data_IF_262796397934
#
_entry.id   IF_262796397934
#
_cell.length_a   1.000
_cell.length_b   1.000
_cell.length_c   1.000
_cell.angle_alpha   90.00
_cell.angle_beta   90.00
_cell.angle_gamma   90.00
#
_symmetry.space_group_name_H-M   'P 1'
#
loop_
_entity.id
_entity.type
_entity.pdbx_description
1 polymer ?
#
# COMPACT_ATOMS: atom_id res chain seq x y z
N UNK A 1 7.85 22.17 -27.91
CA UNK A 1 6.98 22.91 -28.54
C UNK A 1 7.14 24.21 -27.55
N UNK A 2 7.66 25.84 -27.87
CA UNK A 2 7.39 26.96 -26.74
C UNK A 2 6.16 27.31 -25.86
N UNK A 3 5.86 27.69 -25.18
CA UNK A 3 4.80 27.73 -23.96
C UNK A 3 3.88 28.82 -24.90
N UNK A 4 4.05 29.28 -25.82
CA UNK A 4 2.96 30.09 -26.86
C UNK A 4 2.44 29.48 -27.88
N UNK A 5 3.25 28.19 -28.33
CA UNK A 5 3.00 27.11 -28.93
C UNK A 5 1.51 26.16 -28.16
N UNK A 6 2.00 26.15 -26.88
CA UNK A 6 0.89 24.82 -25.83
C UNK A 6 -0.19 25.40 -26.29
N UNK A 7 -0.13 27.31 -25.26
CA UNK A 7 -1.30 27.87 -25.45
C UNK A 7 -2.60 28.03 -26.62
N UNK A 8 -1.70 28.15 -27.52
CA UNK A 8 -2.73 28.02 -28.80
C UNK A 8 -3.49 26.83 -29.15
N UNK A 9 -2.54 25.94 -28.74
CA UNK A 9 -3.62 24.42 -28.58
C UNK A 9 -4.84 23.83 -27.80
N UNK A 10 -5.08 24.98 -27.16
CA UNK A 10 -5.84 24.52 -25.65
C UNK A 10 -5.38 23.86 -25.05
N UNK A 11 -4.51 23.68 -24.54
CA UNK A 11 -4.06 22.95 -22.99
C UNK A 11 -3.69 24.16 -22.34
N UNK A 12 -4.50 23.18 -20.90
CA UNK A 12 -3.82 23.85 -19.41
C UNK A 12 -2.54 24.33 -19.40
N UNK A 13 -2.58 25.61 -18.70
CA UNK A 13 -1.13 25.64 -17.84
C UNK A 13 -0.49 24.68 -17.00
N UNK A 14 0.33 24.13 -16.62
CA UNK A 14 0.92 23.29 -15.44
C UNK A 14 1.04 24.20 -14.60
N UNK A 15 -0.07 23.81 -13.41
CA UNK A 15 0.59 24.69 -12.10
C UNK A 15 2.25 24.85 -11.64
N UNK A 16 2.71 26.02 -10.98
CA UNK A 16 4.19 25.97 -11.10
C UNK A 16 5.12 26.52 -12.33
N UNK A 17 4.77 27.11 -13.52
CA UNK A 17 5.43 27.60 -14.47
C UNK A 17 5.43 29.29 -14.77
N UNK A 18 4.89 30.27 -14.06
CA UNK A 18 4.95 31.50 -13.83
C UNK A 18 5.82 31.93 -13.38
N UNK A 19 7.02 31.58 -13.59
CA UNK A 19 8.07 32.65 -13.23
C UNK A 19 8.80 33.22 -14.01
N UNK A 20 8.43 34.98 -14.10
CA UNK A 20 9.13 35.58 -14.88
C UNK A 20 10.78 35.43 -14.84
N UNK A 21 11.30 35.80 -15.82
CA UNK A 21 12.97 35.53 -15.99
C UNK A 21 13.73 36.02 -15.32
N UNK A 22 13.13 37.58 -14.15
CA UNK A 22 13.80 38.01 -13.61
C UNK A 22 13.50 37.62 -11.73
N UNK A 23 12.24 36.50 -11.93
CA UNK A 23 12.13 36.37 -10.55
C UNK A 23 12.77 34.88 -10.38
N UNK A 24 13.39 34.13 -11.36
CA UNK A 24 13.75 32.99 -11.35
C UNK A 24 15.55 33.23 -10.66
N UNK A 25 15.92 34.49 -11.20
CA UNK A 25 17.45 34.75 -10.41
C UNK A 25 17.04 34.35 -8.59
N UNK A 26 15.88 34.94 -8.18
CA UNK A 26 16.08 34.94 -6.87
C UNK A 26 15.45 33.48 -5.79
N UNK A 27 14.92 32.79 -6.48
CA UNK A 27 15.01 31.20 -6.09
C UNK A 27 16.05 30.57 -5.39
N UNK A 28 16.44 29.99 -4.19
CA UNK A 28 17.60 29.40 -3.81
C UNK A 28 17.68 28.44 -4.73
N UNK A 29 19.35 28.61 -5.00
CA UNK A 29 19.72 27.73 -6.12
C UNK A 29 20.19 26.07 -5.59
N UNK A 30 19.80 25.46 -4.14
CA UNK A 30 19.53 24.54 -3.72
C UNK A 30 18.86 23.37 -4.41
N UNK A 31 17.74 24.05 -4.38
CA UNK A 31 16.77 22.84 -4.65
C UNK A 31 16.11 22.26 -6.33
N UNK A 32 16.50 23.64 -6.97
CA UNK A 32 16.03 23.48 -8.28
C UNK A 32 17.24 22.64 -9.33
N UNK A 33 18.34 22.99 -8.66
CA UNK A 33 19.22 22.62 -9.53
C UNK A 33 19.99 20.87 -9.96
N UNK A 34 19.04 20.43 -9.17
CA UNK A 34 19.07 19.05 -9.14
C UNK A 34 18.24 18.34 -9.81
N UNK A 35 16.68 19.21 -9.79
CA UNK A 35 15.55 18.61 -10.56
C UNK A 35 15.88 18.98 -11.70
N UNK A 36 16.24 20.03 -11.89
CA UNK A 36 16.65 20.55 -13.36
C UNK A 36 17.47 19.84 -14.47
N UNK A 37 18.93 19.24 -13.92
CA UNK A 37 19.71 18.09 -13.96
C UNK A 37 18.74 17.33 -14.73
N UNK A 38 18.03 16.22 -13.44
CA UNK A 38 17.94 15.45 -13.88
C UNK A 38 16.98 14.97 -14.51
N UNK A 39 15.68 16.18 -14.81
CA UNK A 39 14.99 16.44 -15.75
C UNK A 39 15.54 16.54 -17.23
N UNK A 40 16.72 17.37 -17.64
CA UNK A 40 17.28 17.42 -18.85
C UNK A 40 18.16 16.34 -19.33
N UNK A 41 18.98 15.84 -18.59
CA UNK A 41 19.55 14.34 -18.54
C UNK A 41 18.45 13.26 -19.16
N UNK A 42 17.20 13.51 -18.53
CA UNK A 42 15.72 12.34 -19.18
C UNK A 42 15.42 12.60 -20.56
N UNK A 43 15.47 14.33 -20.95
CA UNK A 43 15.19 14.80 -22.05
C UNK A 43 16.15 14.28 -23.15
N UNK A 44 17.39 14.53 -22.53
CA UNK A 44 18.55 14.41 -23.74
C UNK A 44 19.09 12.93 -23.83
N UNK A 45 18.77 12.32 -22.82
CA UNK A 45 19.17 10.62 -22.81
C UNK A 45 18.25 9.62 -22.84
N UNK A 46 17.00 10.21 -22.59
CA UNK A 46 15.72 9.78 -22.46
C UNK A 46 15.61 8.79 -21.35
N UNK A 47 14.46 8.15 -20.75
CA UNK A 47 14.00 7.15 -19.49
C UNK A 47 15.73 6.24 -19.44
N UNK A 48 16.31 6.37 -18.53
CA UNK A 48 17.61 5.64 -18.40
C UNK A 48 16.76 4.06 -17.83
N UNK A 49 15.61 4.03 -17.18
CA UNK A 49 14.43 2.91 -17.44
C UNK A 49 14.27 2.29 -18.75
N UNK A 50 14.29 2.83 -19.36
CA UNK A 50 14.13 2.21 -21.19
C UNK A 50 15.66 1.69 -21.41
N UNK A 51 15.82 0.12 -21.68
CA UNK A 51 16.70 -0.31 -21.86
C UNK A 51 16.46 -1.08 -23.28
N UNK A 52 16.95 -0.79 -24.19
CA UNK A 52 16.71 -1.63 -25.99
C UNK A 52 14.81 -1.66 -26.10
N UNK A 53 14.38 -0.33 -25.71
CA UNK A 53 12.84 0.25 -26.20
C UNK A 53 11.90 -0.99 -25.17
N UNK A 54 13.01 -1.62 -23.94
CA UNK A 54 11.54 -2.23 -22.98
C UNK A 54 12.13 -1.31 -21.68
N UNK A 55 10.68 -0.96 -21.24
CA UNK A 55 10.64 -0.84 -19.88
C UNK A 55 11.34 -1.80 -18.48
N UNK A 56 12.56 -1.44 -17.94
CA UNK A 56 13.44 -2.13 -17.05
C UNK A 56 11.98 -2.13 -15.93
N UNK A 57 11.31 -3.73 -15.75
CA UNK A 57 10.72 -4.48 -15.00
C UNK A 57 11.61 -4.85 -14.22
N UNK A 58 11.41 -4.76 -12.43
CA UNK A 58 12.02 -5.96 -11.78
C UNK A 58 12.16 -7.38 -11.80
N UNK A 59 13.41 -7.68 -12.23
CA UNK A 59 13.01 -9.40 -11.57
C UNK A 59 12.33 -9.72 -10.75
N UNK A 60 11.01 -10.37 -11.24
CA UNK A 60 10.19 -10.92 -10.43
C UNK A 60 10.63 -12.61 -10.44
N UNK A 61 10.95 -13.27 -10.09
CA UNK A 61 11.10 -14.47 -9.98
C UNK A 61 9.98 -15.35 -10.19
N UNK A 62 9.72 -16.36 -10.44
CA UNK A 62 8.65 -17.66 -11.10
C UNK A 62 7.94 -17.62 -9.54
N UNK A 63 6.84 -17.43 -8.96
CA UNK A 63 6.04 -18.06 -7.45
C UNK A 63 6.73 -19.25 -7.46
N UNK A 64 7.24 -20.08 -6.37
CA UNK A 64 7.26 -21.53 -6.84
C UNK A 64 5.71 -22.19 -6.99
N UNK A 65 5.59 -23.06 -6.96
CA UNK A 65 4.72 -23.87 -6.82
C UNK A 65 3.82 -23.92 -5.53
N UNK A 66 2.55 -24.32 -5.16
CA UNK A 66 2.22 -23.92 -3.56
C UNK A 66 2.45 -25.42 -3.29
N UNK A 67 4.09 -25.28 -2.44
CA UNK A 67 4.57 -26.48 -1.50
C UNK A 67 3.40 -27.34 -0.89
N UNK A 68 2.54 -28.50 -1.19
CA UNK A 68 2.02 -29.22 -0.70
C UNK A 68 -0.05 -29.01 -0.39
N UNK A 69 -0.66 -30.07 -0.92
CA UNK A 69 -1.89 -29.91 -0.77
C UNK A 69 -2.72 -28.87 0.45
N UNK A 70 -2.98 -27.59 0.02
CA UNK A 70 -3.66 -26.57 0.92
C UNK A 70 -4.83 -27.40 1.93
N UNK A 71 -4.75 -27.27 3.09
CA UNK A 71 -5.57 -26.91 4.26
C UNK A 71 -6.56 -26.32 3.34
N UNK A 72 -8.06 -26.48 3.39
CA UNK A 72 -9.18 -25.55 2.82
C UNK A 72 -9.21 -24.42 4.47
N UNK A 73 -9.74 -23.92 3.86
CA UNK A 73 -10.08 -22.87 4.82
C UNK A 73 -11.58 -22.92 5.42
N UNK A 74 -11.22 -23.27 7.11
CA UNK A 74 -12.80 -23.74 7.16
C UNK A 74 -12.99 -22.83 8.30
N UNK A 75 -14.00 -22.33 8.24
CA UNK A 75 -14.53 -21.53 9.33
C UNK A 75 -15.44 -22.36 10.62
N UNK A 76 -14.80 -22.20 12.11
CA UNK A 76 -15.52 -22.89 12.81
C UNK A 76 -16.42 -21.97 13.42
N UNK A 77 -17.75 -21.55 13.58
CA UNK A 77 -19.08 -20.66 14.37
C UNK A 77 -20.40 -21.30 14.76
N UNK A 78 -20.72 -21.10 15.44
CA UNK A 78 -22.02 -21.37 16.06
C UNK A 78 -22.75 -19.91 15.08
N UNK A 79 -22.68 -19.58 14.27
CA UNK A 79 -23.05 -18.08 14.28
C UNK A 79 -23.23 -18.30 12.74
N UNK A 80 -24.69 -18.06 11.47
CA UNK A 80 -24.78 -17.56 10.67
C UNK A 80 -24.66 -16.07 10.39
N UNK A 81 -24.02 -15.84 8.78
CA UNK A 81 -24.86 -14.63 8.49
C UNK A 81 -25.77 -14.19 8.89
N UNK A 82 -25.86 -12.55 9.38
CA UNK A 82 -27.34 -11.86 9.47
C UNK A 82 -27.40 -10.82 9.08
N UNK A 83 -28.12 -10.35 8.82
CA UNK A 83 -28.53 -8.29 8.32
C UNK A 83 -28.02 -8.69 6.84
N UNK A 84 -27.62 -7.65 6.91
CA UNK A 84 -26.67 -7.47 5.67
C UNK A 84 -25.42 -8.25 5.23
N UNK A 85 -25.03 -9.43 6.30
CA UNK A 85 -23.63 -9.61 6.07
C UNK A 85 -23.92 -10.55 4.63
N UNK A 86 -24.92 -11.38 5.08
CA UNK A 86 -24.89 -12.51 3.19
C UNK A 86 -25.02 -11.72 2.42
N UNK A 87 -25.54 -10.67 1.74
CA UNK A 87 -25.51 -9.84 0.88
C UNK A 87 -23.88 -9.19 0.84
N UNK A 88 -22.94 -8.74 1.89
CA UNK A 88 -22.30 -7.97 1.97
C UNK A 88 -20.87 -9.08 1.14
N UNK A 89 -20.91 -10.13 1.78
CA UNK A 89 -20.06 -11.36 1.36
C UNK A 89 -19.93 -11.68 0.13
N UNK A 90 -21.40 -12.14 -0.13
CA UNK A 90 -21.59 -12.09 -1.77
C UNK A 90 -20.70 -11.17 -2.67
N UNK A 91 -21.11 -9.41 -2.59
CA UNK A 91 -21.06 -9.13 -3.09
C UNK A 91 -19.42 -9.23 -3.19
N UNK A 92 -18.65 -9.38 -2.44
CA UNK A 92 -17.14 -9.11 -1.94
C UNK A 92 -16.53 -10.75 -2.55
N UNK A 93 -17.37 -11.32 -2.68
CA UNK A 93 -16.53 -12.88 -3.13
C UNK A 93 -16.66 -12.72 -5.04
N UNK A 94 -17.83 -12.00 -5.42
CA UNK A 94 -17.76 -11.73 -7.06
C UNK A 94 -16.79 -11.01 -7.14
N UNK A 95 -16.54 -9.66 -6.77
CA UNK A 95 -15.66 -8.88 -7.20
C UNK A 95 -14.15 -9.54 -7.23
N UNK A 96 -13.75 -10.45 -5.95
CA UNK A 96 -12.57 -11.32 -6.27
C UNK A 96 -12.82 -11.91 -7.47
N UNK A 97 -14.19 -12.73 -7.82
CA UNK A 97 -13.50 -13.84 -8.71
C UNK A 97 -13.45 -12.80 -10.35
N UNK A 98 -14.10 -11.89 -10.82
CA UNK A 98 -14.34 -10.54 -11.26
C UNK A 98 -12.99 -9.72 -11.35
N UNK A 99 -11.95 -10.74 -10.45
CA UNK A 99 -10.85 -10.06 -10.16
C UNK A 99 -10.66 -8.39 -10.16
N UNK A 100 -11.29 -7.73 -9.81
CA UNK A 100 -11.36 -6.90 -9.10
C UNK A 100 -10.34 -6.28 -7.97
N UNK A 101 -9.48 -5.55 -8.58
CA UNK A 101 -8.25 -4.77 -7.54
C UNK A 101 -8.77 -4.38 -6.13
N UNK A 102 -9.82 -3.83 -6.34
CA UNK A 102 -9.88 -2.64 -5.10
C UNK A 102 -11.19 -2.68 -4.60
N UNK A 103 -11.82 -3.18 -3.14
CA UNK A 103 -13.47 -3.00 -2.62
C UNK A 103 -13.30 -2.79 -1.43
N UNK A 104 -14.37 -2.06 -1.22
CA UNK A 104 -14.71 -1.34 0.01
C UNK A 104 -15.89 -1.94 0.75
N UNK A 105 -15.69 -2.13 1.77
CA UNK A 105 -16.63 -3.10 3.03
C UNK A 105 -16.83 -1.87 3.71
N UNK A 106 -17.78 -0.45 3.35
CA UNK A 106 -18.68 0.44 4.38
C UNK A 106 -19.57 -0.49 5.54
N UNK A 107 -19.06 -0.96 6.53
CA UNK A 107 -20.02 -1.88 7.79
C UNK A 107 -19.73 -0.69 9.07
N UNK A 108 -20.95 -0.43 9.72
CA UNK A 108 -21.06 0.68 10.73
C UNK A 108 -20.64 -0.35 12.21
N UNK A 109 -20.00 0.16 13.07
CA UNK A 109 -19.34 -0.24 13.94
C UNK A 109 -20.77 -1.09 15.07
N UNK A 110 -19.95 -2.62 15.19
CA UNK A 110 -20.73 -3.64 15.90
C UNK A 110 -21.88 -4.65 14.81
N UNK A 111 -21.43 -4.22 13.37
CA UNK A 111 -22.20 -5.20 12.26
C UNK A 111 -21.44 -6.27 11.70
N UNK A 112 -20.37 -6.84 12.87
CA UNK A 112 -19.57 -7.95 12.81
C UNK A 112 -18.88 -8.27 11.62
N UNK A 113 -17.98 -6.83 11.16
CA UNK A 113 -17.04 -6.47 9.90
C UNK A 113 -15.90 -7.77 9.95
N UNK A 114 -15.47 -8.44 11.07
CA UNK A 114 -14.19 -9.58 11.17
C UNK A 114 -15.08 -10.72 10.59
N UNK A 115 -16.22 -11.21 11.19
CA UNK A 115 -17.07 -12.43 10.41
C UNK A 115 -17.31 -12.22 9.43
N UNK A 116 -17.87 -11.37 7.96
CA UNK A 116 -17.66 -11.27 7.21
C UNK A 116 -16.49 -11.17 6.09
N UNK A 117 -15.46 -10.96 7.11
CA UNK A 117 -14.25 -10.98 6.32
C UNK A 117 -13.64 -12.18 6.22
N UNK A 118 -14.28 -12.99 7.49
CA UNK A 118 -13.59 -14.34 7.45
C UNK A 118 -14.40 -15.30 6.83
N UNK A 119 -15.55 -14.71 6.46
CA UNK A 119 -16.41 -15.71 5.02
C UNK A 119 -15.92 -15.51 4.16
N UNK A 120 -15.52 -14.20 3.36
CA UNK A 120 -14.87 -13.88 2.60
C UNK A 120 -13.58 -14.63 2.23
N UNK A 121 -13.09 -14.97 3.49
CA UNK A 121 -11.50 -15.73 3.22
C UNK A 121 -11.74 -17.28 3.08
N UNK A 122 -12.67 -17.40 3.88
CA UNK A 122 -13.25 -19.12 3.70
C UNK A 122 -13.46 -19.52 2.38
N UNK A 123 -14.78 -19.02 1.92
CA UNK A 123 -15.87 -18.91 0.60
C UNK A 123 -14.26 -18.34 -0.74
N UNK A 124 -13.28 -17.38 -0.88
CA UNK A 124 -12.42 -17.11 -1.62
C UNK A 124 -11.61 -18.62 -2.34
N UNK A 125 -11.08 -19.08 -0.74
CA UNK A 125 -9.93 -20.21 -0.70
C UNK A 125 -8.66 -19.47 -1.09
N UNK A 126 -8.16 -18.27 -0.65
CA UNK A 126 -7.29 -17.38 -0.77
C UNK A 126 -6.22 -17.08 0.75
N UNK A 127 -5.20 -17.16 0.81
CA UNK A 127 -4.24 -16.75 1.93
C UNK A 127 -4.44 -15.59 1.68
N UNK A 128 -4.90 -14.89 2.98
CA UNK A 128 -5.10 -13.11 3.11
C UNK A 128 -3.87 -12.61 4.07
N UNK A 129 -3.64 -11.38 3.98
CA UNK A 129 -2.97 -10.77 4.66
C UNK A 129 -3.84 -9.73 5.38
N UNK A 130 -4.02 -9.30 6.57
CA UNK A 130 -4.54 -8.32 7.12
C UNK A 130 -3.76 -7.53 7.76
N UNK A 131 -4.08 -6.09 7.36
CA UNK A 131 -3.41 -4.75 8.45
C UNK A 131 -4.04 -4.45 9.00
N UNK A 132 -3.87 -3.87 10.61
CA UNK A 132 -4.53 -3.09 11.35
C UNK A 132 -3.42 -2.04 11.84
N UNK A 133 -4.04 -0.86 12.00
CA UNK A 133 -3.29 0.39 12.38
C UNK A 133 -2.52 0.35 13.41
N UNK A 134 -2.72 -0.60 14.49
CA UNK A 134 -1.29 -0.84 15.68
C UNK A 134 -2.14 -1.82 16.27
N UNK A 135 -0.68 -2.52 17.00
CA UNK A 135 -0.39 -3.69 18.17
C UNK A 135 -2.32 -3.99 18.95
N UNK A 136 -2.66 -3.58 19.42
CA UNK A 136 -3.90 -4.45 19.87
C UNK A 136 -5.01 -4.22 19.08
N UNK A 137 -5.22 -3.69 17.90
CA UNK A 137 -6.03 -4.21 17.03
C UNK A 137 -6.17 -5.34 16.02
N UNK A 138 -4.47 -5.25 15.93
CA UNK A 138 -3.91 -6.51 15.30
C UNK A 138 -4.21 -7.99 16.54
N UNK A 139 -3.69 -7.37 17.26
CA UNK A 139 -3.74 -8.70 18.85
C UNK A 139 -4.97 -9.46 19.14
N UNK A 140 -6.35 -8.38 18.70
CA UNK A 140 -8.01 -8.40 18.65
C UNK A 140 -8.38 -9.34 17.75
N UNK A 141 -7.53 -8.93 16.11
CA UNK A 141 -8.04 -9.68 15.28
C UNK A 141 -7.43 -10.55 15.10
N UNK A 142 -6.32 -11.37 15.51
CA UNK A 142 -5.23 -12.75 15.72
C UNK A 142 -6.50 -13.35 16.44
N UNK A 143 -6.88 -12.81 17.88
CA UNK A 143 -7.95 -13.81 18.44
C UNK A 143 -9.10 -14.44 17.70
N UNK A 144 -9.55 -13.02 17.61
CA UNK A 144 -11.04 -13.29 16.59
C UNK A 144 -10.65 -14.71 15.86
N UNK A 145 -9.37 -14.38 14.14
CA UNK A 145 -9.24 -15.26 13.35
C UNK A 145 -8.83 -16.31 14.28
N UNK A 146 -8.15 -16.39 15.01
CA UNK A 146 -7.45 -18.12 15.91
C UNK A 146 -8.46 -18.67 16.06
N UNK A 147 -9.84 -17.99 16.65
CA UNK A 147 -11.19 -18.81 17.24
C UNK A 147 -12.14 -19.26 15.87
N UNK A 148 -12.22 -18.21 14.77
CA UNK A 148 -12.61 -18.69 13.61
C UNK A 148 -11.99 -19.72 12.44
N UNK A 149 -11.21 -20.35 12.66
CA UNK A 149 -9.53 -20.97 11.90
C UNK A 149 -8.95 -21.72 12.65
N UNK A 150 -9.34 -22.38 13.91
CA UNK A 150 -8.47 -23.58 14.79
C UNK A 150 -7.63 -24.26 14.05
N UNK A 151 -8.30 -24.75 12.73
CA UNK A 151 -7.42 -25.34 12.03
C UNK A 151 -6.31 -25.07 10.88
N UNK A 152 -6.81 -24.38 10.65
CA UNK A 152 -5.53 -23.06 9.76
C UNK A 152 -4.51 -22.26 10.47
N UNK A 153 -3.63 -22.59 9.73
CA UNK A 153 -2.34 -21.45 9.83
C UNK A 153 -2.92 -20.05 9.82
N UNK A 154 -3.06 -19.47 11.28
CA UNK A 154 -3.24 -17.95 11.38
C UNK A 154 -2.05 -17.68 12.43
N UNK A 155 -1.21 -16.33 12.07
CA UNK A 155 -0.14 -16.31 12.24
C UNK A 155 -0.42 -14.47 12.71
N UNK A 156 0.46 -13.93 13.91
CA UNK A 156 0.93 -12.85 14.49
C UNK A 156 2.35 -12.23 14.05
N UNK A 157 2.35 -11.29 12.98
CA UNK A 157 3.02 -10.39 12.17
C UNK A 157 3.27 -8.95 13.08
N UNK A 158 4.27 -8.78 14.11
CA UNK A 158 4.46 -7.12 14.56
C UNK A 158 5.83 -7.32 14.69
N UNK A 159 6.20 -6.02 14.78
CA UNK A 159 7.71 -5.14 15.36
C UNK A 159 7.69 -5.82 16.82
N UNK A 160 8.94 -6.73 16.73
CA UNK A 160 9.27 -7.70 18.15
C UNK A 160 9.45 -6.46 19.28
N UNK A 161 10.41 -5.40 18.56
CA UNK A 161 10.75 -3.91 19.70
C UNK A 161 9.33 -3.56 20.75
N UNK A 162 9.37 -3.57 22.01
CA UNK A 162 9.01 -2.93 22.54
C UNK A 162 8.90 -0.98 22.19
N UNK A 163 9.83 -1.03 22.56
CA UNK A 163 10.33 0.44 22.57
C UNK A 163 11.86 0.49 21.17
N UNK A 164 11.62 1.24 19.99
CA UNK A 164 12.64 1.63 19.17
C UNK A 164 12.56 3.28 18.86
N UNK A 165 13.87 3.62 18.85
CA UNK A 165 13.98 5.00 19.04
C UNK A 165 14.94 4.63 17.36
N UNK A 166 14.71 5.57 16.53
CA UNK A 166 15.35 5.22 15.54
C UNK A 166 16.86 6.67 15.63
N UNK A 167 18.00 6.30 14.82
CA UNK A 167 18.71 7.01 14.63
C UNK A 167 18.20 8.33 14.18
N UNK A 168 18.36 9.73 14.67
CA UNK A 168 18.00 10.59 13.75
C UNK A 168 18.77 11.80 13.81
N UNK A 169 18.96 12.62 13.01
CA UNK A 169 19.88 14.34 13.02
C UNK A 169 19.16 15.23 13.28
N UNK A 170 18.99 16.29 14.02
CA UNK A 170 17.88 17.71 14.78
C UNK A 170 18.63 18.25 14.44
N UNK A 171 18.81 19.25 12.79
CA UNK A 171 19.48 20.45 12.81
C UNK A 171 19.17 21.42 13.40
N UNK A 172 17.89 21.92 14.10
CA UNK A 172 18.03 23.17 15.26
C UNK A 172 18.44 23.21 16.32
N UNK A 173 18.54 22.25 16.50
CA UNK A 173 19.66 22.06 17.90
C UNK A 173 21.06 20.99 18.07
N UNK A 174 21.38 20.67 16.36
CA UNK A 174 22.46 20.28 16.42
C UNK A 174 22.69 19.11 16.98
N UNK A 175 21.68 18.42 16.94
CA UNK A 175 21.54 17.03 18.04
C UNK A 175 21.48 16.28 17.35
N UNK A 176 22.25 14.68 17.62
CA UNK A 176 22.55 13.84 17.06
C UNK A 176 22.01 13.26 17.60
N UNK A 177 21.11 12.08 17.22
CA UNK A 177 20.29 10.91 18.45
C UNK A 177 20.55 9.44 18.01
N UNK A 178 21.33 9.23 18.66
CA UNK A 178 21.41 7.57 18.68
C UNK A 178 20.31 6.61 18.40
N UNK A 179 20.98 5.15 17.29
CA UNK A 179 19.86 4.05 17.64
C UNK A 179 19.58 3.64 18.52
N UNK A 180 18.27 3.18 19.52
CA UNK A 180 17.83 2.55 21.19
C UNK A 180 16.96 1.96 20.62
N UNK A 181 16.96 0.75 21.11
CA UNK A 181 16.15 -0.19 20.91
C UNK A 181 15.79 -1.15 22.28
N UNK A 182 14.59 -1.56 22.89
CA UNK A 182 14.28 -2.63 23.72
C UNK A 182 13.52 -3.65 23.16
N UNK A 183 13.88 -4.47 23.86
CA UNK A 183 13.31 -6.08 23.24
C UNK A 183 12.02 -6.42 24.58
#
# INVERSE_FOLDING_TARGET
>A
ASAKERAAAGLNPVAGLDISLEDAEQVSSSGVTATVAALSALIESGNPLHKDGQLWTPHRPARPEKSEGGIAIKMVSDFEPAGDQPTAIKDLVEGVERNDRTQVLLGVTGSGKTFTMAKVIEETQRPALILAPNKTLAAQLYAEFKKFFPENAVEYFVSYYDYYQPEAYVPRTDTYIEKESSI
#
